data_IF_522431053658
#
_entry.id   IF_522431053658
#
_cell.length_a   1.000
_cell.length_b   1.000
_cell.length_c   1.000
_cell.angle_alpha   90.00
_cell.angle_beta   90.00
_cell.angle_gamma   90.00
#
_symmetry.space_group_name_H-M   'P 1'
#
loop_
_entity.id
_entity.type
_entity.pdbx_description
1 polymer ?
#
# COMPACT_ATOMS: atom_id res chain seq x y z
N UNK A 1 15.49 3.93 -5.00
CA UNK A 1 13.86 4.77 -5.44
C UNK A 1 13.80 3.69 -6.21
N UNK A 2 12.23 3.78 -6.28
CA UNK A 2 11.17 2.59 -6.67
C UNK A 2 10.73 3.20 -7.84
N UNK A 3 10.41 2.58 -8.81
CA UNK A 3 10.36 3.75 -10.71
C UNK A 3 9.31 2.53 -11.04
N UNK A 4 8.19 2.77 -11.34
CA UNK A 4 7.41 2.04 -12.03
C UNK A 4 7.27 2.80 -13.51
N UNK A 5 6.71 2.18 -14.78
CA UNK A 5 6.76 3.20 -16.09
C UNK A 5 5.01 3.80 -15.89
N UNK A 6 5.32 5.19 -16.15
CA UNK A 6 3.71 5.73 -16.40
C UNK A 6 3.84 5.49 -17.93
N UNK A 7 2.12 4.94 -18.39
CA UNK A 7 1.75 4.56 -19.61
C UNK A 7 0.39 5.65 -20.20
N UNK A 8 -0.39 5.08 -20.70
CA UNK A 8 -1.79 5.94 -20.73
C UNK A 8 -2.60 6.05 -19.67
N UNK A 9 -2.74 6.89 -18.87
CA UNK A 9 -3.47 7.06 -17.50
C UNK A 9 -5.26 6.86 -17.75
N UNK A 10 -5.45 5.78 -16.83
CA UNK A 10 -6.38 5.12 -16.82
C UNK A 10 -7.57 5.88 -15.12
N UNK A 11 -6.55 6.26 -14.72
CA UNK A 11 -6.85 6.73 -13.60
C UNK A 11 -5.40 7.47 -12.70
N UNK A 12 -5.82 8.91 -12.07
CA UNK A 12 -4.44 9.53 -11.50
C UNK A 12 -5.06 10.23 -10.51
N UNK A 13 -4.05 10.49 -9.41
CA UNK A 13 -4.12 11.18 -8.63
C UNK A 13 -5.47 10.78 -7.68
N UNK A 14 -6.00 9.28 -7.47
CA UNK A 14 -6.92 8.99 -6.71
C UNK A 14 -6.88 8.83 -5.31
N UNK A 15 -7.24 9.89 -4.14
CA UNK A 15 -7.07 9.26 -2.96
C UNK A 15 -7.39 8.35 -2.81
N UNK A 16 -6.57 7.71 -1.93
CA UNK A 16 -6.39 6.04 -0.90
C UNK A 16 -7.71 6.36 -0.11
N UNK A 17 -8.52 7.31 0.51
CA UNK A 17 -9.60 7.46 1.08
C UNK A 17 -10.64 7.24 0.61
N UNK A 18 -11.17 7.93 -0.95
CA UNK A 18 -12.17 7.42 -1.95
C UNK A 18 -11.99 6.12 -2.11
N UNK A 19 -11.12 5.23 -1.96
CA UNK A 19 -11.19 3.84 -2.35
C UNK A 19 -11.67 2.60 -1.34
N UNK A 20 -12.31 1.63 -2.19
CA UNK A 20 -12.29 0.44 -1.18
C UNK A 20 -11.48 -0.30 -1.92
N UNK A 21 -10.06 -0.96 -1.19
CA UNK A 21 -9.38 -1.86 -2.03
C UNK A 21 -9.41 -2.95 -2.74
N UNK A 22 -10.86 -3.60 -2.10
CA UNK A 22 -11.10 -5.16 -2.81
C UNK A 22 -11.71 -4.40 -4.05
N UNK A 23 -12.94 -3.11 -3.84
CA UNK A 23 -13.58 -2.90 -5.20
C UNK A 23 -12.61 -2.49 -6.77
N UNK A 24 -11.81 -1.70 -5.95
CA UNK A 24 -10.81 -1.73 -7.05
C UNK A 24 -10.30 -2.05 -7.52
N UNK A 25 -9.42 -3.58 -6.83
CA UNK A 25 -9.00 -4.59 -7.69
C UNK A 25 -9.68 -5.56 -8.35
N UNK A 26 -11.33 -5.52 -8.23
CA UNK A 26 -12.21 -6.40 -8.98
C UNK A 26 -12.41 -5.29 -9.71
N UNK A 27 -12.44 -3.81 -10.23
CA UNK A 27 -12.57 -2.74 -11.42
C UNK A 27 -11.38 -3.51 -12.32
N UNK A 28 -10.49 -3.10 -11.55
CA UNK A 28 -8.77 -3.74 -12.28
C UNK A 28 -9.04 -5.17 -13.20
N UNK A 29 -9.57 -6.03 -12.48
CA UNK A 29 -9.70 -7.73 -13.00
C UNK A 29 -10.64 -7.23 -14.08
N UNK A 30 -11.89 -6.77 -13.77
CA UNK A 30 -12.98 -7.25 -14.72
C UNK A 30 -13.39 -5.91 -16.11
N UNK A 31 -12.41 -5.02 -15.69
CA UNK A 31 -11.74 -3.95 -17.37
C UNK A 31 -10.57 -4.57 -17.78
N UNK A 32 -10.30 -6.01 -17.41
CA UNK A 32 -9.08 -6.55 -18.58
C UNK A 32 -7.64 -5.75 -18.26
N UNK A 33 -7.63 -5.08 -17.38
CA UNK A 33 -6.10 -3.48 -17.35
C UNK A 33 -5.09 -4.55 -17.91
N UNK A 34 -4.61 -4.31 -18.88
CA UNK A 34 -2.98 -4.40 -19.35
C UNK A 34 -2.32 -3.12 -18.85
N UNK A 35 -1.29 -3.54 -17.75
CA UNK A 35 -0.70 -2.03 -17.58
C UNK A 35 -0.45 -2.48 -15.93
N UNK A 36 0.13 -1.31 -14.98
CA UNK A 36 -0.19 -0.91 -13.79
C UNK A 36 -0.67 -0.39 -13.02
N UNK A 37 -0.66 -0.66 -11.71
CA UNK A 37 -1.43 0.16 -10.70
C UNK A 37 -0.17 0.83 -9.84
N UNK A 38 -0.42 1.81 -9.01
CA UNK A 38 0.44 2.41 -8.03
C UNK A 38 -0.21 3.04 -6.99
N UNK A 39 0.00 2.29 -5.39
CA UNK A 39 -0.06 3.29 -4.53
C UNK A 39 1.16 4.22 -3.66
N UNK A 40 1.21 5.40 -3.41
CA UNK A 40 2.13 6.20 -3.21
C UNK A 40 1.59 6.67 -1.75
N UNK A 41 2.36 6.14 -0.87
CA UNK A 41 2.07 6.42 0.65
C UNK A 41 3.31 7.29 0.55
N UNK A 42 2.86 8.03 2.50
CA UNK A 42 4.59 8.50 2.57
C UNK A 42 5.36 7.79 2.95
N UNK A 43 4.93 6.55 3.69
CA UNK A 43 6.46 5.97 4.07
C UNK A 43 6.49 4.06 3.51
N UNK A 44 5.33 3.90 2.07
CA UNK A 44 5.36 3.25 1.08
C UNK A 44 5.24 3.32 0.04
N UNK A 45 6.07 2.41 -0.76
CA UNK A 45 5.50 2.27 -2.56
C UNK A 45 4.91 1.84 -3.03
N UNK A 46 4.22 1.19 -3.80
CA UNK A 46 3.47 -0.23 -3.86
C UNK A 46 2.97 -0.39 -5.34
N UNK A 47 3.48 -1.40 -6.18
CA UNK A 47 2.71 -1.45 -7.69
C UNK A 47 2.51 -3.10 -7.67
N UNK A 48 1.30 -2.98 -8.48
CA UNK A 48 0.22 -3.98 -8.65
C UNK A 48 0.92 -3.83 -10.44
N UNK A 49 1.16 -5.21 -10.71
CA UNK A 49 1.46 -5.92 -12.38
C UNK A 49 -0.08 -6.28 -12.91
N UNK A 50 -0.69 -5.82 -14.00
CA UNK A 50 -1.80 -6.80 -14.64
C UNK A 50 -1.69 -6.69 -16.30
N UNK A 51 -2.20 -8.10 -16.51
CA UNK A 51 -2.19 -9.14 -17.86
C UNK A 51 -3.61 -9.62 -17.95
N UNK A 52 -4.45 -8.62 -18.97
CA UNK A 52 -5.63 -8.98 -19.46
C UNK A 52 -6.76 -9.07 -18.12
N UNK A 53 -6.03 -8.45 -16.86
CA UNK A 53 -6.94 -8.49 -15.71
C UNK A 53 -6.70 -9.60 -14.73
N UNK A 54 -5.84 -10.13 -15.02
CA UNK A 54 -5.19 -10.78 -13.99
C UNK A 54 -3.89 -10.06 -13.30
N UNK A 55 -3.50 -10.29 -11.98
CA UNK A 55 -2.91 -9.42 -11.36
C UNK A 55 -1.51 -10.90 -10.62
N UNK A 56 -0.62 -10.56 -12.10
CA UNK A 56 0.89 -10.85 -12.25
C UNK A 56 1.96 -11.34 -11.19
N UNK A 57 2.10 -9.61 -10.11
CA UNK A 57 2.68 -9.52 -9.53
C UNK A 57 2.57 -8.39 -8.58
N UNK A 58 2.78 -8.31 -7.41
CA UNK A 58 2.65 -7.32 -6.64
C UNK A 58 3.93 -7.24 -5.57
N UNK A 59 4.23 -5.46 -5.52
CA UNK A 59 5.18 -5.15 -4.80
C UNK A 59 5.24 -3.98 -3.84
N UNK A 60 5.62 -4.14 -2.25
CA UNK A 60 5.70 -3.11 -1.48
C UNK A 60 7.15 -2.90 -1.44
N UNK A 61 7.35 -1.94 -1.00
CA UNK A 61 8.97 -0.95 -0.63
C UNK A 61 8.44 -0.54 0.67
N UNK A 62 8.76 -0.97 1.41
CA UNK A 62 8.62 0.25 2.99
C UNK A 62 10.03 -0.29 3.81
N UNK A 63 10.62 0.68 4.16
CA UNK A 63 11.61 0.61 5.27
C UNK A 63 12.78 -0.11 4.73
N UNK A 64 13.11 0.59 3.34
CA UNK A 64 14.20 0.15 2.79
C UNK A 64 13.66 -1.81 2.14
N UNK A 65 13.27 -2.29 2.52
CA UNK A 65 12.76 -3.71 2.55
C UNK A 65 11.76 -3.77 1.33
N UNK A 66 12.33 -5.06 0.28
CA UNK A 66 11.11 -5.31 -0.78
C UNK A 66 9.97 -6.34 -0.32
N UNK A 67 8.95 -6.38 0.01
CA UNK A 67 8.20 -7.20 0.14
C UNK A 67 7.05 -7.66 -1.35
N UNK A 68 6.90 -8.85 -1.64
CA UNK A 68 6.48 -9.23 -2.98
C UNK A 68 5.17 -10.30 -2.71
N UNK A 69 4.32 -10.24 -3.76
CA UNK A 69 3.04 -11.29 -4.47
C UNK A 69 2.53 -11.20 -3.35
N UNK A 70 2.06 -11.66 -2.60
CA UNK A 70 0.99 -12.47 -1.59
C UNK A 70 1.26 -11.75 -0.52
N UNK A 71 2.58 -11.37 0.39
CA UNK A 71 2.77 -10.64 1.22
C UNK A 71 2.87 -9.11 0.89
N UNK A 72 3.26 -8.70 -0.02
CA UNK A 72 2.68 -7.84 -0.47
C UNK A 72 1.29 -7.08 -0.80
N UNK A 73 0.15 -7.90 -0.74
CA UNK A 73 -1.15 -7.75 -0.67
C UNK A 73 -1.55 -7.94 0.61
N UNK A 74 -1.38 -8.32 1.11
CA UNK A 74 -1.12 -8.39 2.75
C UNK A 74 -0.82 -6.93 3.18
N UNK A 75 0.31 -6.51 3.36
CA UNK A 75 0.80 -5.19 3.76
C UNK A 75 0.44 -4.16 2.81
N UNK A 76 -0.24 -3.97 1.62
CA UNK A 76 -1.20 -2.96 1.05
C UNK A 76 -2.38 -3.07 1.69
N UNK A 77 -2.76 -4.15 2.14
CA UNK A 77 -4.80 -3.90 3.11
C UNK A 77 -4.16 -3.10 4.23
N UNK A 78 -3.23 -3.58 4.91
CA UNK A 78 -2.89 -2.65 6.00
C UNK A 78 -2.43 -1.59 6.00
N UNK A 79 -1.71 -0.97 4.81
CA UNK A 79 -1.31 0.54 4.32
C UNK A 79 -2.43 1.06 3.75
N UNK A 80 -3.48 0.55 3.03
CA UNK A 80 -4.66 1.07 2.68
C UNK A 80 -5.64 1.82 3.81
N UNK A 81 -5.46 0.68 5.28
CA UNK A 81 -6.61 0.94 6.14
C UNK A 81 -5.71 2.05 7.32
N UNK A 82 -4.40 2.19 7.45
CA UNK A 82 -3.91 2.43 8.48
C UNK A 82 -2.92 3.92 7.78
N UNK A 83 -2.81 4.11 6.70
CA UNK A 83 -2.62 5.44 5.97
C UNK A 83 -2.97 6.70 5.91
N UNK A 84 -2.86 8.10 6.69
CA UNK A 84 -4.17 8.73 6.61
C UNK A 84 -4.18 9.84 5.40
N UNK A 85 -3.33 9.31 4.51
CA UNK A 85 -3.29 9.90 2.66
C UNK A 85 -2.09 8.91 1.86
N UNK A 86 -2.61 8.96 0.94
CA UNK A 86 -1.79 8.20 -0.19
C UNK A 86 -2.57 8.61 -1.84
N UNK A 87 -2.04 8.06 -2.96
CA UNK A 87 -2.25 8.45 -4.14
C UNK A 87 -2.50 7.08 -4.62
N UNK A 88 -3.54 6.93 -5.48
CA UNK A 88 -3.69 5.80 -6.35
C UNK A 88 -3.20 5.95 -7.82
N UNK A 89 -2.94 5.63 -9.01
CA UNK A 89 -2.70 5.77 -10.09
C UNK A 89 -2.64 4.24 -10.26
N UNK A 90 -3.26 4.06 -12.15
CA UNK A 90 -3.53 3.12 -12.98
C UNK A 90 -2.89 3.93 -14.87
N UNK A 91 -1.97 2.95 -14.88
CA UNK A 91 -1.97 3.21 -16.60
C UNK A 91 -1.43 1.96 -17.30
N UNK A 92 -1.92 2.22 -18.44
CA UNK A 92 -2.39 1.04 -19.48
C UNK A 92 -0.88 1.07 -20.06
N UNK A 93 -0.32 -0.39 -20.13
CA UNK A 93 0.89 -0.40 -20.86
C UNK A 93 0.72 -1.12 -22.09
N UNK A 94 1.58 -1.12 -23.38
CA UNK A 94 1.71 -1.79 -24.23
C UNK A 94 2.18 -3.62 -23.46
N UNK A 95 1.47 -4.27 -24.12
CA UNK A 95 1.63 -6.09 -23.36
C UNK A 95 3.16 -6.62 -23.41
N UNK A 96 3.90 -5.76 -24.36
CA UNK A 96 5.37 -6.41 -24.28
C UNK A 96 6.42 -4.86 -23.75
N UNK A 97 5.76 -4.11 -22.63
CA UNK A 97 6.17 -3.06 -21.57
C UNK A 97 5.60 -4.07 -20.00
N UNK A 98 4.14 -4.76 -20.32
CA UNK A 98 3.89 -4.97 -19.14
C UNK A 98 5.00 -6.56 -18.53
N UNK A 99 5.20 -7.43 -19.77
CA UNK A 99 6.10 -8.59 -19.47
C UNK A 99 7.79 -7.87 -18.77
N UNK A 100 8.28 -6.72 -19.52
CA UNK A 100 9.50 -6.58 -19.22
C UNK A 100 9.36 -5.84 -17.82
N UNK A 101 8.25 -5.24 -17.59
CA UNK A 101 7.85 -4.90 -16.45
C UNK A 101 7.38 -5.90 -15.20
N UNK A 102 6.89 -6.72 -15.09
CA UNK A 102 6.96 -7.90 -14.35
C UNK A 102 8.35 -8.83 -14.13
N UNK A 103 9.22 -8.34 -15.26
CA UNK A 103 10.73 -8.89 -14.75
C UNK A 103 10.97 -7.44 -13.65
N UNK A 104 10.93 -6.84 -14.11
CA UNK A 104 11.27 -5.62 -13.00
C UNK A 104 11.37 -5.82 -11.27
N UNK A 105 9.97 -5.74 -11.47
CA UNK A 105 9.54 -6.11 -9.93
C UNK A 105 9.55 -7.91 -9.56
N UNK A 106 8.88 -8.66 -10.23
CA UNK A 106 9.05 -10.58 -9.79
C UNK A 106 10.61 -11.08 -10.13
N UNK A 107 10.62 -10.56 -11.07
CA UNK A 107 11.84 -11.31 -11.70
C UNK A 107 13.34 -12.28 -11.19
N UNK A 108 14.01 -12.74 -12.12
CA UNK A 108 15.17 -13.21 -11.17
C UNK A 108 16.38 -12.52 -11.35
N UNK A 109 17.15 -12.15 -10.11
CA UNK A 109 18.20 -11.16 -10.16
C UNK A 109 19.66 -11.35 -11.07
N UNK A 110 19.63 -10.79 -12.40
CA UNK A 110 21.00 -10.95 -13.15
C UNK A 110 22.67 -10.26 -12.70
N UNK A 111 21.92 -8.93 -12.56
CA UNK A 111 22.87 -7.93 -12.00
C UNK A 111 22.05 -6.97 -10.77
N UNK A 112 23.03 -6.69 -9.83
CA UNK A 112 22.43 -6.17 -8.00
C UNK A 112 23.23 -5.12 -8.09
N UNK A 113 22.81 -3.74 -8.31
CA UNK A 113 23.35 -2.60 -7.81
C UNK A 113 25.16 -2.56 -8.13
N UNK A 114 25.62 -3.19 -9.33
CA UNK A 114 26.68 -3.00 -10.08
C UNK A 114 26.79 -1.73 -10.41
N UNK A 115 28.09 -0.94 -10.38
CA UNK A 115 28.68 0.17 -10.81
C UNK A 115 28.91 0.09 -12.44
N UNK A 116 28.36 1.04 -13.30
CA UNK A 116 28.19 1.13 -14.87
C UNK A 116 29.48 0.78 -15.55
N UNK A 117 30.45 1.17 -14.98
CA UNK A 117 31.82 1.55 -14.85
C UNK A 117 32.31 0.00 -14.71
N UNK A 118 32.00 -1.32 -14.09
CA UNK A 118 32.78 -2.38 -13.77
C UNK A 118 31.72 -3.33 -14.67
N UNK A 119 30.45 -2.83 -15.57
CA UNK A 119 29.90 -3.81 -16.57
C UNK A 119 30.36 -3.63 -17.54
N UNK A 120 30.89 -4.65 -18.57
CA UNK A 120 31.00 -4.42 -20.02
C UNK A 120 29.35 -4.31 -20.34
N UNK A 121 28.94 -3.13 -20.79
CA UNK A 121 27.66 -3.03 -21.59
C UNK A 121 26.97 -3.60 -22.63
N UNK A 122 28.78 -3.70 -23.38
CA UNK A 122 28.34 -4.41 -25.01
C UNK A 122 27.77 -5.64 -25.24
N UNK A 123 28.82 -6.36 -24.08
CA UNK A 123 28.86 -8.08 -23.80
C UNK A 123 27.35 -8.35 -23.17
N UNK A 124 26.34 -7.27 -22.51
CA UNK A 124 25.92 -7.45 -21.37
C UNK A 124 24.58 -7.44 -23.04
N UNK A 125 24.19 -6.47 -23.36
CA UNK A 125 23.29 -6.41 -24.48
C UNK A 125 23.35 -7.30 -25.71
N UNK A 126 24.85 -7.82 -25.85
CA UNK A 126 24.79 -8.91 -26.97
C UNK A 126 24.02 -9.91 -26.14
N UNK A 127 24.45 -10.11 -25.32
CA UNK A 127 23.96 -11.30 -24.24
C UNK A 127 22.25 -11.36 -24.09
N UNK A 128 21.99 -10.15 -23.69
CA UNK A 128 20.48 -9.94 -23.73
C UNK A 128 19.64 -10.70 -25.33
N UNK A 129 20.45 -9.99 -26.29
CA UNK A 129 19.68 -10.51 -27.46
C UNK A 129 19.93 -12.02 -27.77
N UNK A 130 20.99 -12.35 -27.58
CA UNK A 130 21.39 -13.77 -27.91
C UNK A 130 20.31 -14.87 -27.16
N UNK A 131 20.36 -14.68 -25.71
CA UNK A 131 19.35 -15.48 -25.20
C UNK A 131 17.86 -15.03 -25.03
N UNK A 132 18.09 -14.07 -26.11
CA UNK A 132 16.70 -13.59 -25.83
C UNK A 132 15.39 -13.46 -24.88
N UNK A 133 16.45 -12.65 -24.48
CA UNK A 133 15.77 -12.46 -22.97
C UNK A 133 14.96 -11.58 -22.88
N UNK A 134 13.22 -11.67 -22.13
CA UNK A 134 12.68 -10.97 -21.37
C UNK A 134 13.07 -9.90 -20.08
N UNK A 135 13.53 -8.49 -20.19
CA UNK A 135 14.21 -8.46 -18.55
C UNK A 135 14.33 -6.73 -18.73
N UNK A 136 14.18 -6.02 -17.30
CA UNK A 136 14.46 -4.57 -17.50
C UNK A 136 15.77 -4.63 -16.68
N UNK A 137 16.33 -3.22 -17.76
CA UNK A 137 17.20 -2.79 -17.16
C UNK A 137 17.26 -1.65 -16.62
N UNK A 138 17.61 -1.46 -14.92
CA UNK A 138 17.57 -0.24 -14.50
C UNK A 138 18.57 0.07 -14.38
N UNK A 139 18.89 1.73 -14.34
CA UNK A 139 20.06 2.14 -14.89
C UNK A 139 19.75 3.31 -13.54
N UNK A 140 20.68 3.90 -12.33
CA UNK A 140 19.63 4.96 -11.05
C UNK A 140 21.45 5.48 -11.12
N UNK A 141 21.39 6.98 -10.64
CA UNK A 141 21.89 7.47 -9.12
C UNK A 141 21.05 7.75 -7.99
N UNK A 142 21.09 7.67 -6.62
CA UNK A 142 20.21 8.09 -5.77
C UNK A 142 19.16 9.38 -6.22
N UNK A 143 19.42 9.87 -7.32
CA UNK A 143 18.39 11.14 -7.49
C UNK A 143 18.03 10.93 -8.83
N UNK A 144 18.42 10.21 -10.22
CA UNK A 144 17.75 9.91 -11.22
C UNK A 144 18.05 8.51 -11.18
N UNK A 145 16.76 7.85 -11.96
CA UNK A 145 16.94 6.55 -12.67
C UNK A 145 15.84 6.52 -14.03
N UNK A 146 16.67 5.48 -14.84
CA UNK A 146 15.89 5.51 -16.36
C UNK A 146 15.78 3.51 -16.51
N UNK A 147 14.66 3.21 -17.48
CA UNK A 147 14.64 1.94 -17.87
C UNK A 147 14.85 1.29 -18.83
N UNK A 148 15.16 0.62 -19.39
CA UNK A 148 15.19 -0.09 -20.60
C UNK A 148 14.47 -1.41 -20.30
N UNK A 149 13.10 -1.78 -21.48
CA UNK A 149 12.71 -3.09 -21.48
C UNK A 149 13.16 -3.72 -22.38
N UNK A 150 13.48 -4.83 -22.44
CA UNK A 150 13.39 -6.09 -23.36
C UNK A 150 12.19 -6.71 -23.34
N UNK A 151 12.31 -7.24 -24.59
CA UNK A 151 11.31 -8.69 -25.19
C UNK A 151 12.02 -9.67 -26.24
N UNK A 152 12.31 -10.57 -25.40
CA UNK A 152 12.91 -11.54 -26.32
C UNK A 152 14.09 -11.04 -27.43
N UNK A 153 14.88 -10.38 -26.41
CA UNK A 153 16.33 -9.67 -26.39
C UNK A 153 16.06 -8.36 -27.50
N UNK A 154 14.95 -8.28 -27.42
CA UNK A 154 14.86 -6.94 -28.44
C UNK A 154 14.14 -5.34 -27.53
N UNK A 155 14.92 -4.83 -27.93
CA UNK A 155 14.09 -3.10 -27.34
C UNK A 155 13.00 -2.91 -27.46
N UNK A 156 12.22 -2.92 -26.88
CA UNK A 156 10.55 -2.44 -27.00
C UNK A 156 10.14 -1.08 -25.94
N UNK A 157 10.59 -0.22 -24.98
CA UNK A 157 10.79 0.90 -24.85
C UNK A 157 11.69 1.20 -23.78
N UNK A 158 11.94 2.73 -23.48
CA UNK A 158 12.35 3.59 -22.29
C UNK A 158 11.80 4.04 -21.35
N UNK A 159 11.88 4.58 -20.44
CA UNK A 159 11.33 5.22 -19.50
C UNK A 159 12.43 5.78 -18.30
N UNK A 160 11.83 7.12 -17.75
CA UNK A 160 13.01 7.37 -16.62
C UNK A 160 11.82 8.32 -15.88
N UNK A 161 12.27 8.88 -14.58
CA UNK A 161 11.72 9.61 -13.54
C UNK A 161 11.14 10.62 -14.12
N UNK A 162 11.55 11.52 -14.96
CA UNK A 162 10.77 12.71 -15.58
C UNK A 162 10.08 12.15 -16.81
N UNK A 163 9.94 11.67 -17.28
CA UNK A 163 8.85 10.90 -18.46
C UNK A 163 7.44 10.50 -18.19
N UNK A 164 6.60 11.46 -19.08
CA UNK A 164 5.26 11.05 -19.11
C UNK A 164 5.04 9.60 -19.47
N UNK A 165 5.39 9.13 -20.28
CA UNK A 165 5.28 7.77 -21.45
C UNK A 165 6.31 7.24 -21.42
N UNK A 166 5.77 6.11 -22.09
CA UNK A 166 6.91 5.05 -22.51
C UNK A 166 7.57 5.55 -23.40
N UNK A 167 8.76 5.61 -23.87
CA UNK A 167 9.64 6.31 -25.10
C UNK A 167 10.33 5.64 -25.55
N UNK A 168 10.84 5.66 -27.15
CA UNK A 168 11.51 5.02 -28.02
C UNK A 168 12.68 5.12 -28.26
N UNK A 169 13.36 6.53 -27.51
CA UNK A 169 14.75 6.23 -27.58
C UNK A 169 15.18 6.38 -26.25
N UNK A 170 16.58 6.01 -25.89
CA UNK A 170 17.63 5.76 -25.04
C UNK A 170 17.85 7.30 -24.36
N UNK A 171 18.12 8.31 -25.15
CA UNK A 171 18.99 9.65 -25.11
C UNK A 171 19.01 9.98 -23.46
N UNK A 172 17.70 10.14 -22.45
CA UNK A 172 17.98 10.45 -21.75
C UNK A 172 18.40 9.26 -20.31
N UNK A 173 17.88 7.79 -20.78
CA UNK A 173 18.75 6.64 -20.09
C UNK A 173 20.80 6.73 -20.22
N UNK A 174 21.01 7.00 -21.39
CA UNK A 174 22.61 6.86 -21.53
C UNK A 174 22.77 8.36 -20.65
N UNK A 175 22.27 9.77 -20.85
CA UNK A 175 23.13 10.05 -19.85
C UNK A 175 22.37 10.07 -17.94
N UNK A 176 21.89 9.41 -17.95
CA UNK A 176 21.71 8.79 -16.42
C UNK A 176 22.75 7.96 -16.36
N UNK A 177 23.55 7.31 -17.62
CA UNK A 177 24.33 5.69 -17.47
C UNK A 177 25.97 6.60 -17.38
N UNK A 178 26.13 7.73 -18.18
CA UNK A 178 27.59 8.85 -17.99
C UNK A 178 27.40 9.44 -16.21
N UNK A 179 26.52 9.64 -15.59
CA UNK A 179 26.75 10.48 -14.26
C UNK A 179 27.79 9.61 -13.53
N UNK A 180 28.29 10.08 -12.60
CA UNK A 180 29.57 9.73 -11.38
C UNK A 180 28.23 8.73 -10.42
N UNK A 181 28.66 7.19 -10.28
CA UNK A 181 28.37 6.63 -9.33
C UNK A 181 27.30 6.06 -9.66
N UNK A 182 26.66 5.75 -11.14
CA UNK A 182 25.23 5.29 -11.96
C UNK A 182 25.87 3.84 -11.47
N UNK A 183 24.75 3.09 -11.34
CA UNK A 183 24.70 1.41 -10.52
C UNK A 183 23.87 1.00 -11.71
N UNK A 184 23.90 -0.32 -12.24
CA UNK A 184 22.86 -0.79 -12.40
C UNK A 184 21.93 -2.06 -11.97
N UNK A 185 20.47 -2.45 -12.25
CA UNK A 185 19.68 -3.38 -11.61
C UNK A 185 19.59 -4.21 -13.23
N UNK A 186 19.78 -5.90 -13.16
CA UNK A 186 19.06 -6.64 -14.55
C UNK A 186 18.58 -7.23 -13.81
N UNK A 187 17.33 -7.41 -14.47
CA UNK A 187 16.05 -8.50 -13.61
C UNK A 187 15.29 -9.05 -14.78
N UNK A 188 15.32 -10.45 -14.92
CA UNK A 188 15.21 -11.57 -15.95
C UNK A 188 13.85 -11.87 -15.45
N UNK A 189 12.86 -12.05 -16.76
CA UNK A 189 11.71 -12.60 -16.66
C UNK A 189 12.30 -14.51 -16.51
N UNK A 190 11.29 -15.15 -15.77
CA UNK A 190 11.91 -16.50 -15.52
C UNK A 190 11.13 -17.51 -16.75
N UNK A 191 11.77 -18.45 -17.59
CA UNK A 191 10.92 -18.98 -18.48
C UNK A 191 9.65 -20.10 -18.13
N UNK A 192 9.20 -19.40 -16.72
CA UNK A 192 7.65 -20.66 -16.43
C UNK A 192 6.81 -20.41 -17.34
N UNK A 193 7.04 -21.18 -18.75
CA UNK A 193 5.99 -21.41 -20.06
C UNK A 193 4.47 -20.85 -19.28
N UNK A 194 4.35 -19.87 -20.39
CA UNK A 194 2.51 -19.63 -20.74
C UNK A 194 1.81 -19.49 -19.53
N UNK A 195 2.01 -19.44 -18.20
CA UNK A 195 0.80 -19.30 -17.17
C UNK A 195 0.97 -18.26 -16.21
N UNK A 196 0.26 -17.36 -16.84
CA UNK A 196 0.09 -16.11 -15.90
C UNK A 196 -0.52 -16.60 -14.74
N UNK A 197 -0.39 -16.86 -13.58
CA UNK A 197 -0.96 -16.75 -12.66
C UNK A 197 -1.96 -15.55 -12.04
N UNK A 198 -3.18 -15.73 -11.80
CA UNK A 198 -3.88 -14.36 -11.20
C UNK A 198 -3.63 -14.43 -9.75
N UNK A 199 -2.52 -13.59 -9.12
CA UNK A 199 -2.02 -13.54 -7.71
C UNK A 199 -3.69 -13.35 -6.79
N UNK A 200 -4.49 -12.37 -7.07
CA UNK A 200 -5.78 -12.04 -6.73
C UNK A 200 -6.55 -13.10 -6.37
N UNK A 201 -6.83 -14.10 -7.21
CA UNK A 201 -7.04 -15.48 -6.93
C UNK A 201 -7.13 -16.25 -6.23
N UNK A 202 -5.55 -16.45 -5.42
CA UNK A 202 -4.89 -16.90 -4.62
C UNK A 202 -4.83 -16.38 -2.52
N UNK A 203 -5.62 -14.73 -2.67
CA UNK A 203 -5.45 -14.45 -1.79
C UNK A 203 -6.89 -13.45 -1.58
N UNK A 204 -7.81 -14.06 -0.97
CA UNK A 204 -8.98 -13.28 -0.46
C UNK A 204 -8.77 -12.05 0.00
N UNK A 205 -8.68 -10.93 -0.66
CA UNK A 205 -8.42 -9.58 -0.40
C UNK A 205 -9.96 -9.18 -0.32
N UNK A 206 -10.80 -9.64 0.05
CA UNK A 206 -12.31 -9.38 0.64
C UNK A 206 -11.94 -9.55 2.01
N UNK A 207 -12.15 -10.82 1.99
CA UNK A 207 -11.86 -11.71 3.53
C UNK A 207 -10.44 -10.70 4.31
N UNK A 208 -9.20 -10.30 3.62
CA UNK A 208 -8.59 -9.69 4.17
C UNK A 208 -9.09 -8.46 4.72
N UNK A 209 -9.55 -7.86 3.92
CA UNK A 209 -9.79 -6.31 3.91
C UNK A 209 -10.90 -6.12 5.18
N UNK A 210 -11.99 -7.11 5.39
CA UNK A 210 -13.09 -7.41 6.02
C UNK A 210 -12.84 -7.81 7.35
N UNK A 211 -11.42 -8.58 7.70
CA UNK A 211 -11.08 -8.98 9.18
C UNK A 211 -10.33 -8.36 9.28
N UNK A 212 -9.34 -7.15 8.61
CA UNK A 212 -8.35 -6.17 9.09
C UNK A 212 -9.28 -5.07 9.16
N UNK A 213 -10.33 -4.40 8.91
CA UNK A 213 -10.96 -3.38 8.87
C UNK A 213 -11.76 -3.55 10.29
N UNK A 214 -11.88 -5.06 10.82
CA UNK A 214 -12.53 -5.04 12.19
C UNK A 214 -11.67 -5.56 13.20
N UNK A 215 -10.63 -5.58 12.70
CA UNK A 215 -9.73 -6.49 13.98
C UNK A 215 -7.91 -5.12 13.98
N UNK A 216 -7.88 -4.49 13.95
CA UNK A 216 -6.95 -2.77 13.65
C UNK A 216 -6.35 -3.43 14.91
N UNK A 217 -6.63 -3.86 16.02
CA UNK A 217 -6.44 -3.95 17.27
C UNK A 217 -5.60 -5.25 17.98
N UNK A 218 -6.22 -6.51 17.33
CA UNK A 218 -5.89 -7.68 17.51
C UNK A 218 -4.25 -8.25 17.07
N UNK A 219 -3.56 -8.20 18.38
CA UNK A 219 -2.45 -8.50 19.01
C UNK A 219 -2.36 -9.79 18.17
N UNK A 220 -1.26 -10.69 17.50
CA UNK A 220 -1.24 -12.33 17.13
C UNK A 220 -1.07 -12.81 18.44
N UNK A 221 -2.27 -13.66 18.38
CA UNK A 221 -2.26 -14.52 19.46
C UNK A 221 -1.63 -15.88 19.15
N UNK A 222 -0.98 -16.29 19.78
CA UNK A 222 -0.17 -17.87 19.14
C UNK A 222 -1.27 -18.51 19.11
N UNK A 223 -1.49 -19.56 17.81
CA UNK A 223 -2.54 -20.16 17.67
C UNK A 223 -2.01 -21.87 19.04
N UNK A 224 -3.02 -21.29 19.84
CA UNK A 224 -3.36 -22.51 20.87
C UNK A 224 -4.98 -22.62 20.59
N UNK A 225 -4.96 -24.45 19.86
CA UNK A 225 -6.11 -25.33 19.88
C UNK A 225 -6.72 -25.42 21.28
N UNK A 226 -7.88 -24.74 21.57
CA UNK A 226 -8.85 -25.44 22.28
C UNK A 226 -10.71 -25.05 21.96
N UNK A 227 -11.67 -25.81 21.88
CA UNK A 227 -12.59 -25.89 21.30
C UNK A 227 -13.66 -24.98 21.93
N UNK A 228 -15.02 -24.87 20.83
CA UNK A 228 -15.90 -23.74 21.15
C UNK A 228 -16.77 -24.33 22.10
N UNK A 229 -17.07 -23.53 23.53
CA UNK A 229 -18.55 -23.70 23.91
C UNK A 229 -19.72 -22.49 23.42
N UNK A 230 -20.61 -22.97 23.60
CA UNK A 230 -21.96 -22.08 22.92
C UNK A 230 -22.35 -20.88 24.51
N UNK A 231 -22.12 -19.61 24.50
CA UNK A 231 -23.07 -19.00 25.18
C UNK A 231 -24.07 -18.54 24.19
N UNK A 232 -25.26 -18.32 25.63
CA UNK A 232 -26.25 -17.75 24.64
C UNK A 232 -26.72 -15.97 24.66
N UNK A 233 -27.43 -15.84 23.44
CA UNK A 233 -28.15 -14.06 23.24
C UNK A 233 -28.80 -13.65 24.19
N UNK A 234 -28.38 -12.61 24.91
CA UNK A 234 -29.02 -11.66 25.78
C UNK A 234 -29.63 -10.45 25.23
N UNK A 235 -30.79 -9.85 25.36
CA UNK A 235 -31.61 -9.38 24.64
C UNK A 235 -31.03 -7.25 24.77
N UNK A 236 -31.64 -6.92 23.94
CA UNK A 236 -31.43 -5.60 23.44
C UNK A 236 -32.17 -5.43 23.98
N UNK A 237 -32.13 -4.09 25.29
CA UNK A 237 -33.38 -2.83 25.52
C UNK A 237 -32.21 -1.49 25.73
N UNK A 238 -32.90 -0.50 24.93
CA UNK A 238 -32.39 0.67 24.69
C UNK A 238 -34.04 1.61 25.74
N UNK A 239 -33.54 2.34 26.71
CA UNK A 239 -32.48 3.58 26.44
C UNK A 239 -32.13 4.22 27.77
N UNK A 240 -31.28 5.22 27.44
CA UNK A 240 -30.81 6.52 28.37
C UNK A 240 -29.41 6.45 27.66
N UNK A 241 -29.14 8.29 27.23
CA UNK A 241 -28.48 8.47 26.27
C UNK A 241 -26.69 8.00 27.43
N UNK A 242 -26.11 7.29 27.21
CA UNK A 242 -25.24 6.81 28.22
C UNK A 242 -23.92 7.86 28.02
N UNK A 243 -22.98 8.05 29.02
CA UNK A 243 -22.08 9.22 29.07
C UNK A 243 -21.15 8.57 28.16
N UNK A 244 -20.76 7.38 27.78
CA UNK A 244 -19.82 6.39 27.27
C UNK A 244 -20.00 7.14 25.64
N UNK A 245 -21.36 6.75 25.00
CA UNK A 245 -22.02 6.57 24.16
C UNK A 245 -21.72 8.10 23.57
N UNK A 246 -21.94 9.39 24.64
CA UNK A 246 -21.79 10.43 23.90
C UNK A 246 -20.15 10.73 23.68
N UNK A 247 -19.42 10.23 24.88
CA UNK A 247 -17.84 10.83 24.25
C UNK A 247 -17.37 9.82 23.24
N UNK A 248 -18.05 8.49 22.89
CA UNK A 248 -17.61 8.12 21.38
C UNK A 248 -18.22 8.73 20.74
N UNK A 249 -19.52 8.74 20.42
CA UNK A 249 -20.02 9.79 18.84
C UNK A 249 -19.43 11.24 18.97
N UNK A 250 -18.59 11.94 20.10
CA UNK A 250 -17.95 12.86 20.22
C UNK A 250 -16.47 12.59 19.78
N UNK A 251 -15.77 11.78 19.82
CA UNK A 251 -14.59 11.14 19.17
C UNK A 251 -14.77 11.06 17.90
N UNK A 252 -15.77 9.94 17.64
CA UNK A 252 -16.30 9.55 16.19
C UNK A 252 -16.68 10.88 15.42
N UNK A 253 -17.11 12.25 15.70
CA UNK A 253 -17.19 13.57 15.27
C UNK A 253 -16.20 14.47 14.93
N UNK A 254 -14.82 14.32 15.99
CA UNK A 254 -13.78 15.29 15.44
C UNK A 254 -12.29 14.42 14.92
N UNK A 255 -12.45 12.90 15.28
CA UNK A 255 -11.43 12.19 14.70
C UNK A 255 -11.38 11.09 13.80
N UNK A 256 -13.09 11.00 13.35
CA UNK A 256 -13.26 10.15 12.75
C UNK A 256 -13.32 8.49 13.16
N UNK A 257 -12.94 7.96 12.44
CA UNK A 257 -13.64 6.59 12.73
C UNK A 257 -12.52 5.54 13.90
N UNK A 258 -11.09 6.52 13.96
CA UNK A 258 -10.14 6.02 15.31
C UNK A 258 -10.35 7.29 15.76
N UNK A 259 -11.16 8.24 16.11
CA UNK A 259 -11.88 8.47 17.42
C UNK A 259 -12.14 7.60 18.24
N UNK A 260 -13.29 7.06 17.21
CA UNK A 260 -14.12 6.36 17.98
C UNK A 260 -13.63 4.89 18.71
N UNK A 261 -12.38 4.37 18.23
CA UNK A 261 -11.90 3.37 18.51
C UNK A 261 -11.22 3.73 20.18
N UNK A 262 -10.64 5.01 19.70
CA UNK A 262 -9.76 5.63 20.52
C UNK A 262 -10.42 6.04 22.22
N UNK A 263 -11.83 5.96 21.79
CA UNK A 263 -12.47 6.86 23.07
C UNK A 263 -13.17 5.52 23.45
N UNK A 264 -13.57 4.68 22.87
CA UNK A 264 -13.84 2.94 23.60
C UNK A 264 -12.53 2.35 24.17
N UNK A 265 -11.32 2.14 23.69
CA UNK A 265 -10.24 1.76 24.35
C UNK A 265 -9.97 2.59 25.58
N UNK A 266 -9.38 4.18 25.78
CA UNK A 266 -9.74 4.86 26.49
C UNK A 266 -10.99 4.75 27.83
N UNK A 267 -11.90 4.38 27.38
CA UNK A 267 -13.41 4.29 28.20
C UNK A 267 -13.34 2.99 29.44
N UNK A 268 -12.37 1.76 28.26
CA UNK A 268 -12.36 0.58 28.77
C UNK A 268 -11.01 0.32 29.97
N UNK A 269 -10.24 1.16 29.04
CA UNK A 269 -8.81 1.36 30.22
C UNK A 269 -9.15 2.26 31.59
N UNK A 270 -10.14 2.56 31.85
CA UNK A 270 -10.38 3.52 32.95
C UNK A 270 -11.37 2.84 33.77
N UNK A 271 -11.75 1.99 33.33
CA UNK A 271 -12.96 0.69 33.92
C UNK A 271 -14.13 0.76 33.49
N UNK A 272 -14.60 1.39 31.87
CA UNK A 272 -15.99 1.41 31.61
C UNK A 272 -16.84 2.71 32.12
N UNK A 273 -17.92 2.58 31.85
CA UNK A 273 -18.69 3.57 31.95
C UNK A 273 -19.05 3.73 33.38
N UNK A 274 -19.02 3.28 34.03
CA UNK A 274 -19.01 3.07 35.96
C UNK A 274 -18.07 4.37 36.09
N UNK A 275 -16.52 4.21 35.41
CA UNK A 275 -15.52 5.10 35.98
C UNK A 275 -15.61 6.35 35.46
N UNK A 276 -16.66 6.74 34.48
CA UNK A 276 -16.98 7.85 34.20
C UNK A 276 -17.71 8.97 35.03
N UNK A 277 -18.30 8.54 36.08
CA UNK A 277 -18.83 9.21 37.22
C UNK A 277 -17.46 9.93 38.30
N UNK A 278 -16.73 9.40 38.06
CA UNK A 278 -15.23 9.54 38.68
C UNK A 278 -14.16 10.77 38.63
N UNK A 279 -14.41 12.44 38.78
CA UNK A 279 -13.76 13.27 38.21
C UNK A 279 -12.49 12.95 37.83
N UNK A 280 -11.43 12.53 38.96
CA UNK A 280 -9.86 11.90 38.33
C UNK A 280 -9.88 10.97 37.64
N UNK A 281 -10.94 9.98 37.55
CA UNK A 281 -10.59 8.76 35.97
C UNK A 281 -11.10 9.48 34.52
N UNK A 282 -12.20 10.63 34.75
CA UNK A 282 -12.22 11.10 33.57
C UNK A 282 -11.45 12.19 32.95
N UNK A 283 -10.45 13.18 33.91
CA UNK A 283 -9.77 13.44 33.47
C UNK A 283 -8.29 12.62 32.63
N UNK A 284 -8.30 11.35 33.43
CA UNK A 284 -6.89 10.40 33.13
C UNK A 284 -7.45 10.47 31.76
N UNK A 285 -9.10 10.04 31.46
CA UNK A 285 -9.76 9.30 29.99
C UNK A 285 -9.23 10.35 29.02
N UNK A 286 -9.81 11.89 29.21
CA UNK A 286 -9.28 13.03 28.12
C UNK A 286 -8.05 13.50 28.17
N UNK A 287 -7.03 12.86 29.58
CA UNK A 287 -5.76 13.22 29.00
C UNK A 287 -5.14 11.79 28.13
N UNK A 288 -5.31 11.00 28.10
CA UNK A 288 -4.76 9.89 27.11
C UNK A 288 -5.83 9.71 25.54
N UNK A 289 -6.73 10.43 25.92
CA UNK A 289 -7.86 10.78 24.38
C UNK A 289 -6.85 11.98 23.70
N UNK A 290 -6.21 13.15 24.19
CA UNK A 290 -5.29 14.06 23.96
C UNK A 290 -3.81 13.27 23.11
N UNK A 291 -3.80 12.71 23.82
CA UNK A 291 -2.31 12.42 23.89
C UNK A 291 -2.53 10.99 23.08
N UNK A 292 -3.56 10.22 22.60
CA UNK A 292 -3.79 9.58 21.38
C UNK A 292 -4.37 10.34 19.88
N UNK A 293 -5.17 11.33 19.97
CA UNK A 293 -5.54 12.19 19.09
C UNK A 293 -4.37 12.90 18.17
N UNK A 294 -3.28 13.44 18.86
CA UNK A 294 -2.05 13.97 18.74
C UNK A 294 -1.62 13.41 17.19
N UNK A 295 -1.75 12.50 17.22
CA UNK A 295 -1.14 11.36 15.56
C UNK A 295 -2.46 11.45 14.95
N UNK A 296 -3.46 11.70 15.00
CA UNK A 296 -4.92 11.90 14.54
C UNK A 296 -5.43 12.96 14.03
N UNK A 297 -5.20 14.32 14.77
CA UNK A 297 -5.55 15.71 14.30
C UNK A 297 -4.66 16.71 14.56
N UNK A 298 -4.93 18.08 14.35
CA UNK A 298 -4.55 18.97 14.60
C UNK A 298 -5.22 19.33 16.44
N UNK A 299 -4.16 20.36 16.64
CA UNK A 299 -4.02 20.92 18.15
C UNK A 299 -5.61 21.36 18.53
N UNK A 300 -5.92 22.51 17.52
CA UNK A 300 -6.57 23.19 17.76
C UNK A 300 -8.33 22.16 17.65
N UNK A 301 -8.02 21.10 16.75
CA UNK A 301 -9.56 20.44 16.67
C UNK A 301 -9.44 19.54 17.68
N UNK A 302 -8.09 18.62 18.66
CA UNK A 302 -8.24 18.32 19.28
C UNK A 302 -8.66 18.91 20.82
N UNK A 303 -8.40 20.16 20.88
CA UNK A 303 -9.12 21.24 21.88
C UNK A 303 -10.46 20.91 22.11
N UNK A 304 -11.21 21.19 20.48
CA UNK A 304 -12.55 21.51 20.41
C UNK A 304 -13.40 20.47 20.61
N UNK A 305 -12.63 19.16 20.81
CA UNK A 305 -13.22 17.86 20.66
C UNK A 305 -13.26 18.12 22.04
N UNK A 306 -12.35 17.86 23.19
CA UNK A 306 -12.32 18.33 24.56
C UNK A 306 -13.55 19.19 25.02
N UNK A 307 -13.32 20.45 24.78
CA UNK A 307 -14.13 21.28 24.80
C UNK A 307 -15.69 20.86 25.17
N UNK A 308 -16.13 19.86 24.06
CA UNK A 308 -17.33 19.41 23.48
C UNK A 308 -17.42 18.03 24.22
N UNK A 309 -16.59 17.13 24.78
CA UNK A 309 -16.68 16.22 25.20
C UNK A 309 -17.29 16.54 27.03
N UNK A 310 -16.69 17.76 27.47
CA UNK A 310 -16.69 18.71 29.08
C UNK A 310 -17.87 18.88 28.66
N UNK A 311 -18.35 19.78 28.19
CA UNK A 311 -19.59 20.82 28.28
C UNK A 311 -20.50 19.72 28.21
N UNK A 312 -20.44 18.35 27.19
CA UNK A 312 -21.94 17.44 27.08
C UNK A 312 -22.01 16.66 28.40
N UNK A 313 -20.93 16.01 29.17
CA UNK A 313 -20.87 15.33 30.14
C UNK A 313 -21.21 16.09 31.28
N UNK A 314 -21.26 17.37 31.51
CA UNK A 314 -21.53 18.15 32.63
C UNK A 314 -22.92 18.19 32.49
N UNK A 315 -23.57 17.82 31.59
CA UNK A 315 -25.59 17.69 31.07
C UNK A 315 -26.04 16.11 31.40
N UNK A 316 -25.41 15.76 32.34
CA UNK A 316 -25.90 14.45 32.63
C UNK A 316 -25.57 13.69 33.69
#
# INVERSE_FOLDING_TARGET
MFLLPKGSPLAENVPISKLHLPDALEKLKNGKLTGCATFDFPAADCGLVYDEGKLVTAIVHRDGAEIKDQAALQALVELMLLASNGMFNVYALPKDIVCAVSALVGGAVLIDSQEIKLIDFKALLDRIKTEQMTATLKIYTPERAGLIFYRNGATVGFFHDASTSIEISAGEVQQIAGLPGARADLRTQNESQGFVLDLAGLVDVRALWDSSSSNIFATPVPAANEPAQPQPAAVVNTPAADPETVIIELATQYLGKLGKALAEKEVLNIGGAAALKDPAKFEELISALEKGAKLLASANKIKEMKDAIAARTAQI
#
